data_IF_699507938180
#
_entry.id   IF_699507938180
#
_cell.length_a   1.000
_cell.length_b   1.000
_cell.length_c   1.000
_cell.angle_alpha   90.00
_cell.angle_beta   90.00
_cell.angle_gamma   90.00
#
_symmetry.space_group_name_H-M   'P 1'
#
loop_
_entity.id
_entity.type
_entity.pdbx_description
1 polymer ?
#
# COMPACT_ATOMS: atom_id res chain seq x y z
N UNK A 1 39.66 -11.11 -4.11
CA UNK A 1 38.88 -11.17 -4.81
C UNK A 1 37.54 -11.42 -4.54
N UNK A 2 36.89 -10.23 -4.44
CA UNK A 2 35.35 -10.35 -3.86
C UNK A 2 34.66 -9.69 -4.52
N UNK A 3 33.53 -10.84 -4.85
CA UNK A 3 32.63 -10.75 -6.68
C UNK A 3 31.34 -9.14 -5.78
N UNK A 4 31.25 -8.50 -7.21
CA UNK A 4 30.92 -7.18 -6.89
C UNK A 4 29.42 -7.64 -6.48
N UNK A 5 28.29 -6.69 -5.48
CA UNK A 5 27.01 -6.86 -5.39
C UNK A 5 26.68 -5.83 -6.26
N UNK A 6 25.47 -6.45 -6.83
CA UNK A 6 24.93 -5.74 -8.13
C UNK A 6 24.12 -4.18 -7.06
N UNK A 7 25.09 -3.37 -7.12
CA UNK A 7 24.57 -2.10 -7.15
C UNK A 7 23.55 -1.69 -8.39
N UNK A 8 22.10 -2.03 -8.45
CA UNK A 8 20.94 -1.95 -8.88
C UNK A 8 20.27 -0.30 -8.48
N UNK A 9 21.17 0.74 -8.93
CA UNK A 9 20.27 1.81 -8.95
C UNK A 9 19.11 1.68 -9.76
N UNK A 10 18.15 1.92 -7.88
CA UNK A 10 16.82 2.56 -8.43
C UNK A 10 16.51 3.25 -8.21
N UNK A 11 16.06 4.01 -9.83
CA UNK A 11 15.12 5.51 -9.75
C UNK A 11 15.13 5.61 -8.24
N UNK A 12 14.89 7.24 -8.54
CA UNK A 12 14.09 7.55 -7.40
C UNK A 12 12.50 7.51 -7.50
N UNK A 13 12.06 6.09 -7.73
CA UNK A 13 10.96 5.41 -7.44
C UNK A 13 10.02 6.21 -6.01
N UNK A 14 9.76 7.26 -6.03
CA UNK A 14 8.69 7.22 -4.57
C UNK A 14 8.66 6.40 -3.62
N UNK A 15 9.44 5.70 -2.11
CA UNK A 15 9.54 4.52 -1.85
C UNK A 15 8.51 3.75 -1.37
N UNK A 16 8.45 2.90 -2.84
CA UNK A 16 7.60 1.97 -2.54
C UNK A 16 7.50 0.94 -1.58
N UNK A 17 7.65 1.27 -0.50
CA UNK A 17 7.64 0.36 1.12
C UNK A 17 6.31 -0.79 0.50
N UNK A 18 6.75 -2.04 1.00
CA UNK A 18 6.33 -3.34 1.11
C UNK A 18 5.44 -3.39 2.43
N UNK A 19 4.27 -3.06 2.64
CA UNK A 19 4.23 -3.00 3.86
C UNK A 19 2.84 -4.37 4.53
N UNK A 20 2.62 -4.44 5.77
CA UNK A 20 1.46 -5.99 5.61
C UNK A 20 -0.03 -5.06 6.25
N UNK A 21 -1.22 -5.15 5.47
CA UNK A 21 -2.33 -4.53 5.22
C UNK A 21 -2.79 -3.78 6.97
N UNK A 22 -2.74 -3.99 8.24
CA UNK A 22 -2.56 -3.16 9.31
C UNK A 22 -1.60 -2.15 9.52
N UNK A 23 -0.49 -2.38 8.74
CA UNK A 23 0.79 -0.91 8.59
C UNK A 23 0.22 0.06 7.83
N UNK A 24 -1.21 0.11 7.33
CA UNK A 24 -1.59 1.11 6.34
C UNK A 24 -2.05 2.14 6.83
N UNK A 25 -1.50 3.25 6.76
CA UNK A 25 -1.76 4.97 7.16
C UNK A 25 -2.94 5.85 6.22
N UNK A 26 -3.39 6.70 6.93
CA UNK A 26 -3.92 7.49 6.37
C UNK A 26 -2.61 8.27 5.49
N UNK A 27 -3.27 8.53 4.12
CA UNK A 27 -2.58 9.18 3.41
C UNK A 27 -1.54 8.02 2.51
N UNK A 28 -1.27 6.76 2.47
CA UNK A 28 -0.41 5.78 1.95
C UNK A 28 -0.96 5.91 0.28
N UNK A 29 -0.44 6.00 -0.54
CA UNK A 29 -1.07 5.93 -2.06
C UNK A 29 -1.10 4.15 -2.56
N UNK A 30 -2.23 3.68 -2.75
CA UNK A 30 -1.86 2.10 -3.64
C UNK A 30 -2.49 2.55 -4.68
N UNK A 31 -0.72 2.16 -5.48
CA UNK A 31 -0.84 1.72 -7.30
C UNK A 31 -1.44 0.56 -6.78
N UNK A 32 -2.68 0.78 -8.07
CA UNK A 32 -3.35 -0.65 -8.47
C UNK A 32 -3.45 -0.80 -9.94
N UNK A 33 -3.83 -1.64 -10.72
CA UNK A 33 -3.95 -2.21 -12.56
C UNK A 33 -5.17 -0.94 -12.49
N UNK A 34 -6.35 -1.02 -11.61
CA UNK A 34 -6.96 0.43 -11.86
C UNK A 34 -7.21 1.74 -11.51
N UNK A 35 -5.69 1.95 -11.00
CA UNK A 35 -5.43 2.90 -11.25
C UNK A 35 -4.78 3.72 -9.96
N UNK A 36 -4.40 4.83 -9.28
CA UNK A 36 -3.75 5.45 -8.11
C UNK A 36 -4.98 5.41 -7.33
N UNK A 37 -4.76 5.49 -5.46
CA UNK A 37 -6.20 5.56 -4.78
C UNK A 37 -5.08 5.84 -3.68
N UNK A 38 -5.80 6.38 -2.44
CA UNK A 38 -5.25 6.86 -1.22
C UNK A 38 -6.28 6.14 -0.27
N UNK A 39 -5.19 5.89 1.13
CA UNK A 39 -6.40 5.25 2.17
C UNK A 39 -6.45 6.50 3.22
N UNK A 40 -8.02 6.40 3.02
CA UNK A 40 -8.48 7.36 3.57
C UNK A 40 -9.25 7.72 5.39
N UNK A 41 -8.62 5.99 6.01
CA UNK A 41 -9.00 5.55 6.72
C UNK A 41 -8.20 4.46 7.44
N UNK A 42 -8.12 4.72 8.95
CA UNK A 42 -6.73 3.41 9.29
C UNK A 42 -7.67 1.99 9.19
N UNK A 43 -6.85 0.93 8.68
CA UNK A 43 -6.98 -0.22 8.65
C UNK A 43 -7.69 -0.90 9.85
N UNK A 44 -8.67 -2.09 9.61
CA UNK A 44 -9.21 -2.47 10.74
C UNK A 44 -9.36 -4.45 10.05
N UNK A 45 -8.76 -4.75 11.33
CA UNK A 45 -9.29 -6.64 11.32
C UNK A 45 -10.74 -6.89 11.21
N UNK A 46 -10.89 -8.13 10.47
CA UNK A 46 -11.92 -8.55 10.70
C UNK A 46 -12.05 -10.24 10.80
N UNK A 47 -12.84 -10.93 10.44
CA UNK A 47 -12.86 -12.81 10.62
C UNK A 47 -11.66 -13.09 11.40
N UNK A 48 -12.11 -12.77 12.63
CA UNK A 48 -11.05 -13.03 13.74
C UNK A 48 -9.14 -13.00 13.36
N UNK A 49 -9.15 -11.41 12.92
CA UNK A 49 -8.03 -11.27 12.19
C UNK A 49 -7.08 -11.50 11.27
N UNK A 50 -7.44 -12.58 10.33
CA UNK A 50 -7.02 -13.13 8.96
C UNK A 50 -7.56 -12.21 8.19
N UNK A 51 -8.48 -11.12 7.87
CA UNK A 51 -8.72 -10.35 6.89
C UNK A 51 -8.35 -8.83 7.54
N UNK A 52 -7.80 -7.82 7.08
CA UNK A 52 -7.94 -6.42 6.80
C UNK A 52 -8.14 -5.73 5.81
N UNK A 53 -9.27 -4.78 6.24
CA UNK A 53 -9.94 -3.85 5.43
C UNK A 53 -9.37 -2.39 5.91
N UNK A 54 -9.59 -1.96 4.37
CA UNK A 54 -8.97 -0.23 4.80
C UNK A 54 -10.22 0.29 4.00
N UNK A 55 -10.03 1.69 4.01
CA UNK A 55 -11.45 2.48 3.16
C UNK A 55 -10.37 3.28 2.55
N UNK A 56 -10.28 3.15 1.02
CA UNK A 56 -9.73 3.88 0.36
C UNK A 56 -10.44 5.03 -0.49
N UNK A 57 -9.87 5.80 -1.59
CA UNK A 57 -10.18 6.61 -2.07
C UNK A 57 -9.61 6.93 -3.82
N UNK A 58 -10.46 7.02 -4.78
CA UNK A 58 -9.31 7.52 -5.72
C UNK A 58 -9.34 8.99 -6.08
N UNK A 59 -7.15 8.73 -6.59
CA UNK A 59 -7.11 10.04 -6.31
C UNK A 59 -7.65 11.04 -7.08
N UNK A 60 -8.00 10.58 -8.36
CA UNK A 60 -8.89 11.36 -9.34
C UNK A 60 -9.90 11.38 -9.23
N UNK A 61 -10.80 11.06 -8.68
CA UNK A 61 -12.45 10.73 -7.87
C UNK A 61 -13.10 11.04 -6.24
N UNK A 62 -12.21 11.83 -5.95
CA UNK A 62 -12.75 11.57 -4.46
C UNK A 62 -14.25 11.48 -3.70
N UNK A 63 -14.89 11.24 -5.00
CA UNK A 63 -16.66 10.74 -4.22
C UNK A 63 -16.02 8.94 -4.07
N UNK A 64 -15.53 8.42 -5.13
CA UNK A 64 -15.47 7.13 -5.00
C UNK A 64 -14.65 6.50 -3.85
N UNK A 65 -15.12 6.33 -3.04
CA UNK A 65 -14.28 5.74 -2.07
C UNK A 65 -14.89 3.93 -2.09
N UNK A 66 -13.71 3.26 -1.52
CA UNK A 66 -14.02 1.81 -1.70
C UNK A 66 -13.38 1.16 -0.30
N UNK A 67 -14.24 -0.21 0.03
CA UNK A 67 -13.21 -0.63 0.80
C UNK A 67 -12.63 -1.95 0.17
N UNK A 68 -10.89 -1.75 0.43
CA UNK A 68 -10.43 -2.78 0.07
C UNK A 68 -9.93 -3.77 1.03
N UNK A 69 -9.86 -5.38 1.03
CA UNK A 69 -9.81 -5.80 1.88
C UNK A 69 -8.66 -6.66 1.70
N UNK A 70 -7.59 -6.95 2.13
CA UNK A 70 -6.68 -7.98 2.11
C UNK A 70 -6.49 -9.49 3.15
N UNK A 71 -6.02 -10.23 2.88
CA UNK A 71 -5.45 -11.22 3.99
C UNK A 71 -4.13 -10.55 4.88
N UNK A 72 -4.10 -10.97 6.15
CA UNK A 72 -3.05 -10.35 7.32
C UNK A 72 -1.78 -10.55 6.52
N UNK A 73 -1.27 -11.76 6.26
CA UNK A 73 0.02 -12.11 5.49
C UNK A 73 0.19 -11.20 4.20
N UNK A 74 -0.23 -10.88 3.36
CA UNK A 74 -0.27 -10.15 1.97
C UNK A 74 0.08 -8.64 1.90
N UNK A 75 1.40 -9.02 1.87
CA UNK A 75 2.35 -7.70 1.56
C UNK A 75 1.49 -6.63 0.65
N UNK A 76 1.48 -5.22 0.99
CA UNK A 76 1.05 -4.59 -0.12
C UNK A 76 1.82 -3.53 -0.36
N UNK A 77 2.09 -3.07 -1.75
CA UNK A 77 3.01 -1.90 -2.34
C UNK A 77 2.07 -0.36 -2.25
N UNK A 78 2.96 0.53 -0.87
CA UNK A 78 2.19 1.27 -0.73
C UNK A 78 3.47 2.18 -1.95
N UNK A 79 3.03 3.99 -1.94
CA UNK A 79 4.19 4.95 -1.73
C UNK A 79 3.24 5.78 -0.89
N UNK A 80 4.33 6.48 0.06
CA UNK A 80 4.57 6.74 0.99
C UNK A 80 5.25 8.50 0.59
N UNK A 81 5.06 9.46 0.60
CA UNK A 81 5.59 10.80 0.81
C UNK A 81 6.04 11.07 1.83
N UNK A 82 6.92 10.97 2.84
CA UNK A 82 7.35 11.54 3.64
C UNK A 82 8.20 12.90 3.79
#
# INVERSE_FOLDING_TARGET
MAKPRPEKKREPAEPTAKVLPMELQVGDRLADETGEWEVIAPPYSTAGGRVVHARVQRHDEPASWEIRSWDVSKRISVKRVG
#
